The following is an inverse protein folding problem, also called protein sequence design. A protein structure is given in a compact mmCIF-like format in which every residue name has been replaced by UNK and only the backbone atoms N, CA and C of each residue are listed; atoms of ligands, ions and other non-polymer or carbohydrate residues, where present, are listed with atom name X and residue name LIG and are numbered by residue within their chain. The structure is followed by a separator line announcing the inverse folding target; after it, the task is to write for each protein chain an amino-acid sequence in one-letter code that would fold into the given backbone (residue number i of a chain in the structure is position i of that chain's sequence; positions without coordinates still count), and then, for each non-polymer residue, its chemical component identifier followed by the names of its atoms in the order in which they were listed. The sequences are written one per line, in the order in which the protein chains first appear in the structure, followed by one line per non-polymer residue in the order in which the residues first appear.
data_IF_424378432493
#
_entry.id   IF_424378432493
#
_cell.length_a   1.000
_cell.length_b   1.000
_cell.length_c   1.000
_cell.angle_alpha   90.00
_cell.angle_beta   90.00
_cell.angle_gamma   90.00
#
_symmetry.space_group_name_H-M   'P 1'
#
loop_
_entity.id
_entity.type
_entity.pdbx_description
1 polymer ?
#
# COMPACT_ATOMS: atom_id res chain seq x y z
N UNK A 1 27.53 -45.49 -49.65
CA UNK A 1 26.88 -45.42 -48.27
C UNK A 1 26.40 -43.82 -47.08
N UNK A 2 26.79 -42.86 -47.72
CA UNK A 2 26.83 -42.04 -47.15
C UNK A 2 25.86 -40.82 -47.41
N UNK A 3 25.16 -41.42 -48.15
CA UNK A 3 23.81 -40.39 -48.79
C UNK A 3 22.20 -40.57 -47.84
N UNK A 4 22.36 -41.57 -47.21
CA UNK A 4 21.11 -42.01 -46.22
C UNK A 4 21.28 -41.69 -45.07
N UNK A 5 22.56 -40.84 -44.14
CA UNK A 5 22.67 -40.42 -42.87
C UNK A 5 22.90 -39.00 -43.01
N UNK A 6 22.55 -38.43 -44.33
CA UNK A 6 21.92 -36.68 -44.36
C UNK A 6 20.46 -36.41 -44.36
N UNK A 7 20.07 -37.36 -44.86
CA UNK A 7 18.49 -37.41 -45.00
C UNK A 7 17.55 -37.41 -43.59
N UNK A 8 18.50 -38.61 -42.78
CA UNK A 8 17.93 -38.80 -41.49
C UNK A 8 18.21 -37.33 -40.64
N UNK A 9 19.54 -36.90 -40.91
CA UNK A 9 19.71 -35.75 -39.87
C UNK A 9 19.05 -34.18 -39.93
N UNK A 10 18.78 -34.01 -42.02
CA UNK A 10 17.91 -33.28 -41.87
C UNK A 10 16.45 -33.16 -40.86
N UNK A 11 16.03 -34.51 -41.49
CA UNK A 11 14.34 -34.75 -40.78
C UNK A 11 15.17 -34.67 -39.32
N UNK A 12 15.77 -34.73 -38.64
CA UNK A 12 15.86 -34.49 -37.41
C UNK A 12 15.75 -33.22 -37.18
N UNK A 13 16.66 -32.58 -37.66
CA UNK A 13 16.99 -30.92 -37.69
C UNK A 13 15.89 -30.29 -37.81
N UNK A 14 14.99 -30.65 -38.59
CA UNK A 14 13.86 -30.00 -39.15
C UNK A 14 12.69 -30.11 -38.46
N UNK A 15 12.58 -30.94 -37.43
CA UNK A 15 11.58 -31.38 -36.38
C UNK A 15 12.02 -31.13 -35.10
N UNK A 16 13.23 -30.80 -34.77
CA UNK A 16 14.14 -30.37 -33.16
C UNK A 16 14.29 -29.20 -33.18
N UNK A 17 14.00 -27.87 -34.15
CA UNK A 17 14.26 -26.65 -34.39
C UNK A 17 12.36 -25.93 -34.04
N UNK A 18 11.82 -26.65 -34.60
CA UNK A 18 10.42 -26.10 -33.90
C UNK A 18 10.13 -26.36 -32.60
N UNK A 19 10.78 -27.73 -32.09
CA UNK A 19 10.99 -28.47 -30.59
C UNK A 19 11.12 -27.50 -29.61
N UNK A 20 12.38 -27.42 -29.80
CA UNK A 20 13.27 -26.29 -29.27
C UNK A 20 12.98 -24.69 -28.99
N UNK A 21 12.19 -24.40 -30.29
CA UNK A 21 11.74 -23.14 -30.04
C UNK A 21 10.21 -22.88 -29.63
N UNK A 22 9.62 -23.85 -29.56
CA UNK A 22 8.52 -23.73 -28.43
C UNK A 22 8.52 -24.23 -27.31
N UNK A 23 9.50 -25.19 -27.00
CA UNK A 23 10.10 -25.36 -25.52
C UNK A 23 10.79 -24.42 -24.92
N UNK A 24 11.35 -22.83 -25.81
CA UNK A 24 11.91 -21.61 -25.50
C UNK A 24 10.91 -20.56 -25.29
N UNK A 25 9.82 -20.11 -25.96
CA UNK A 25 8.76 -19.99 -26.02
C UNK A 25 7.79 -19.96 -24.59
N UNK A 26 7.50 -21.42 -24.63
CA UNK A 26 7.05 -21.83 -23.18
C UNK A 26 7.66 -21.26 -21.77
N UNK A 27 9.19 -21.53 -21.47
CA UNK A 27 9.71 -21.07 -21.06
C UNK A 27 9.73 -20.17 -20.38
N UNK A 28 10.07 -18.73 -21.53
CA UNK A 28 9.80 -17.51 -21.29
C UNK A 28 8.31 -17.01 -20.97
N UNK A 29 7.46 -17.95 -21.43
CA UNK A 29 5.79 -17.77 -20.58
C UNK A 29 5.45 -17.79 -19.24
N UNK A 30 6.35 -19.40 -19.18
CA UNK A 30 6.34 -19.32 -17.34
C UNK A 30 7.10 -18.40 -16.37
N UNK A 31 8.19 -17.85 -16.87
CA UNK A 31 8.54 -17.14 -16.19
C UNK A 31 8.21 -15.37 -16.22
N UNK A 32 7.43 -15.23 -16.66
CA UNK A 32 6.37 -13.71 -17.39
C UNK A 32 4.81 -14.32 -16.67
N UNK A 33 4.87 -15.19 -16.27
CA UNK A 33 3.63 -15.89 -15.59
C UNK A 33 3.51 -15.68 -14.41
N UNK A 34 5.05 -16.50 -13.94
CA UNK A 34 5.35 -16.51 -12.36
C UNK A 34 5.58 -15.30 -11.79
N UNK A 35 6.41 -14.57 -12.39
CA UNK A 35 6.83 -13.40 -12.03
C UNK A 35 5.79 -12.25 -11.69
N UNK A 36 4.95 -12.47 -12.37
CA UNK A 36 3.64 -11.08 -12.15
C UNK A 36 2.70 -11.40 -11.34
N UNK A 37 2.34 -13.19 -11.06
CA UNK A 37 1.85 -13.99 -10.27
C UNK A 37 2.54 -13.63 -8.59
N UNK A 38 3.70 -13.48 -8.31
CA UNK A 38 4.22 -13.51 -7.31
C UNK A 38 4.57 -11.98 -6.77
N UNK A 39 4.57 -10.51 -7.80
CA UNK A 39 4.63 -9.54 -7.37
C UNK A 39 3.15 -9.24 -7.38
N UNK A 40 2.13 -9.36 -7.68
CA UNK A 40 0.83 -9.39 -7.71
C UNK A 40 0.02 -9.94 -6.09
N UNK A 41 0.30 -11.08 -5.76
CA UNK A 41 0.04 -11.32 -3.94
C UNK A 41 1.16 -11.10 -3.74
N UNK A 42 2.33 -10.22 -3.71
CA UNK A 42 2.72 -9.09 -2.67
C UNK A 42 2.09 -7.73 -2.68
N UNK A 43 1.73 -7.33 -3.37
CA UNK A 43 1.17 -5.92 -3.58
C UNK A 43 -0.34 -6.17 -3.12
N UNK A 44 -0.96 -7.41 -3.22
CA UNK A 44 -2.28 -7.20 -2.30
C UNK A 44 -2.15 -7.64 -0.66
N UNK A 45 -0.84 -8.62 -0.37
CA UNK A 45 -0.75 -8.65 0.55
C UNK A 45 -0.23 -6.90 1.39
N UNK A 46 0.62 -6.07 0.73
CA UNK A 46 0.93 -4.84 1.60
C UNK A 46 -0.43 -4.03 1.48
N UNK A 47 -1.06 -4.25 0.45
CA UNK A 47 -2.66 -3.41 0.97
C UNK A 47 -3.59 -3.29 1.57
N UNK A 48 -3.34 -5.00 1.94
CA UNK A 48 -4.48 -5.60 3.21
C UNK A 48 -3.44 -5.13 4.37
N UNK A 49 -2.33 -5.36 4.91
CA UNK A 49 -1.83 -4.86 5.68
C UNK A 49 -1.99 -3.60 5.88
N UNK A 50 -1.95 -2.87 5.06
CA UNK A 50 -2.26 -1.30 5.30
C UNK A 50 -3.56 -0.85 5.29
N UNK A 51 -4.32 -1.56 4.69
CA UNK A 51 -6.22 -0.63 4.56
C UNK A 51 -6.91 -0.81 5.46
N UNK A 52 -6.41 -1.47 6.66
CA UNK A 52 -7.44 -1.88 7.64
C UNK A 52 -7.25 -0.63 8.60
N UNK A 53 -5.36 -0.39 8.90
CA UNK A 53 -4.86 0.73 9.84
C UNK A 53 -5.82 1.72 8.96
N UNK A 54 -5.78 2.31 7.45
CA UNK A 54 -5.77 3.59 6.85
C UNK A 54 -7.32 3.92 7.17
N UNK A 55 -8.20 2.89 7.08
CA UNK A 55 -9.72 2.77 7.20
C UNK A 55 -9.94 3.67 8.90
N UNK A 56 -9.41 2.55 9.81
CA UNK A 56 -9.54 3.01 11.63
C UNK A 56 -9.36 4.28 11.23
N UNK A 57 -7.77 5.04 10.59
CA UNK A 57 -7.26 6.16 10.92
C UNK A 57 -8.76 7.44 10.36
N UNK A 58 -8.39 6.80 9.39
CA UNK A 58 -10.09 8.03 8.54
C UNK A 58 -11.30 8.24 9.56
N UNK A 59 -11.65 6.80 9.94
CA UNK A 59 -12.54 6.99 11.02
C UNK A 59 -12.55 7.83 12.30
N UNK A 60 -11.56 7.50 12.98
CA UNK A 60 -11.29 8.33 14.21
C UNK A 60 -10.66 9.69 13.74
N UNK A 61 -10.12 10.24 12.46
CA UNK A 61 -10.45 11.76 12.44
C UNK A 61 -11.69 12.43 11.45
N UNK A 62 -12.68 11.30 11.11
CA UNK A 62 -14.18 12.08 11.23
C UNK A 62 -14.47 11.76 12.26
N UNK A 63 -14.86 11.54 12.95
CA UNK A 63 -14.88 11.52 14.96
C UNK A 63 -14.67 12.82 15.07
N UNK A 64 -13.32 13.03 15.34
CA UNK A 64 -12.57 14.03 15.74
C UNK A 64 -13.04 15.34 14.71
N UNK A 65 -13.04 15.52 13.82
CA UNK A 65 -13.39 16.26 12.65
C UNK A 65 -14.80 16.72 13.56
N UNK A 66 -15.67 16.04 13.61
CA UNK A 66 -17.28 16.21 13.53
C UNK A 66 -17.00 16.80 15.59
N UNK A 67 -16.54 16.87 16.17
CA UNK A 67 -17.01 17.08 17.89
C UNK A 67 -15.41 18.56 17.84
N UNK A 68 -14.64 18.54 16.95
CA UNK A 68 -14.35 19.84 16.64
C UNK A 68 -14.81 20.68 16.18
N UNK A 69 -16.51 20.58 15.28
CA UNK A 69 -16.76 21.36 14.92
C UNK A 69 -17.99 22.30 15.89
N UNK A 70 -18.42 20.66 16.35
CA UNK A 70 -19.36 21.17 17.45
C UNK A 70 -18.86 21.76 18.90
N UNK A 71 -17.75 21.88 18.87
CA UNK A 71 -16.51 22.55 19.98
C UNK A 71 -16.60 24.19 19.51
N UNK A 72 -16.29 24.09 18.49
CA UNK A 72 -16.04 25.51 17.63
C UNK A 72 -17.34 26.56 17.56
N UNK A 73 -18.79 25.76 17.62
CA UNK A 73 -20.04 26.22 17.39
C UNK A 73 -20.91 26.34 18.84
N UNK A 74 -20.19 26.14 19.75
CA UNK A 74 -20.73 26.01 21.13
C UNK A 74 -19.59 26.49 22.24
N UNK A 75 -19.24 27.81 22.03
CA UNK A 75 -17.81 27.96 22.75
C UNK A 75 -17.98 28.28 23.88
N UNK A 76 -17.42 27.75 25.16
CA UNK A 76 -18.05 27.78 26.52
C UNK A 76 -19.14 26.37 26.83
N UNK A 77 -19.77 25.76 25.96
CA UNK A 77 -20.31 24.63 26.19
C UNK A 77 -20.01 23.61 25.53
N UNK A 78 -18.88 23.15 24.11
CA UNK A 78 -18.73 21.92 24.19
C UNK A 78 -18.07 21.17 25.09
N UNK A 79 -17.85 20.10 25.43
CA UNK A 79 -16.82 18.93 25.76
C UNK A 79 -15.23 19.21 25.25
N UNK A 80 -14.52 20.02 26.07
CA UNK A 80 -13.82 19.96 25.40
C UNK A 80 -13.03 18.24 25.92
N UNK A 81 -13.46 17.78 26.75
CA UNK A 81 -12.77 16.57 27.46
C UNK A 81 -13.01 15.68 26.28
N UNK A 82 -14.13 15.27 25.59
CA UNK A 82 -14.32 14.64 24.53
C UNK A 82 -13.89 14.65 23.03
N UNK A 83 -13.36 15.89 22.88
CA UNK A 83 -12.50 16.46 21.80
C UNK A 83 -11.27 15.78 22.12
N UNK A 84 -10.05 15.93 23.32
CA UNK A 84 -9.56 15.27 23.29
C UNK A 84 -9.28 14.19 23.81
N UNK A 85 -10.27 13.37 24.81
CA UNK A 85 -10.51 11.81 24.22
C UNK A 85 -10.46 11.24 23.15
N UNK A 86 -10.64 11.96 22.03
CA UNK A 86 -11.17 11.75 20.70
C UNK A 86 -9.67 11.68 19.99
N UNK A 87 -9.09 12.81 20.59
CA UNK A 87 -7.54 13.10 20.07
C UNK A 87 -6.90 11.99 20.57
N UNK A 88 -7.11 11.62 21.76
CA UNK A 88 -5.86 10.42 21.83
C UNK A 88 -6.39 8.97 21.44
N UNK A 89 -7.53 8.76 21.05
CA UNK A 89 -7.87 7.44 20.31
C UNK A 89 -7.03 7.61 18.49
N UNK A 90 -7.05 9.48 18.00
CA UNK A 90 -6.50 8.93 16.80
C UNK A 90 -5.31 9.05 16.47
N UNK A 91 -4.78 9.67 18.16
CA UNK A 91 -3.35 9.47 17.94
C UNK A 91 -2.67 8.03 17.93
N UNK A 92 -3.56 6.94 18.99
CA UNK A 92 -3.33 5.76 18.83
C UNK A 92 -3.63 5.12 17.54
N UNK A 93 -4.47 5.53 17.07
CA UNK A 93 -4.92 4.65 15.28
C UNK A 93 -3.38 5.08 14.12
N UNK A 94 -3.29 6.46 14.40
CA UNK A 94 -1.75 6.60 13.74
C UNK A 94 -0.73 6.20 13.97
N UNK A 95 -0.42 5.87 15.25
CA UNK A 95 0.98 4.77 15.46
C UNK A 95 0.46 3.82 15.09
N UNK A 96 -0.63 2.84 15.08
CA UNK A 96 -0.72 1.57 14.43
C UNK A 96 -0.45 1.86 12.96
N UNK A 97 -0.97 2.98 12.14
CA UNK A 97 -0.78 3.03 11.03
C UNK A 97 1.04 3.49 10.40
N UNK A 98 1.62 4.02 11.34
CA UNK A 98 2.70 4.69 11.08
C UNK A 98 3.08 3.15 11.58
N UNK A 99 3.03 1.66 12.07
CA UNK A 99 4.30 0.91 12.19
C UNK A 99 3.51 -0.07 11.08
N UNK A 100 2.10 -0.03 10.78
CA UNK A 100 1.51 -1.12 9.25
C UNK A 100 2.70 -0.33 8.25
N UNK A 101 2.49 1.03 8.24
CA UNK A 101 3.57 1.26 6.68
C UNK A 101 5.40 1.00 6.64
N UNK A 102 5.87 1.38 8.29
CA UNK A 102 7.33 0.85 8.30
C UNK A 102 7.31 -0.82 7.82
N UNK A 103 6.40 -1.62 8.29
CA UNK A 103 6.36 -3.40 8.18
C UNK A 103 5.87 -3.23 6.72
N UNK A 104 5.19 -2.21 5.78
CA UNK A 104 4.97 -2.63 4.51
C UNK A 104 6.30 -2.51 3.59
N UNK A 105 6.82 -1.45 4.04
CA UNK A 105 8.08 -0.40 3.55
C UNK A 105 9.12 -1.65 3.39
N UNK A 106 9.42 -2.29 4.80
CA UNK A 106 10.64 -3.18 4.60
C UNK A 106 10.54 -4.05 3.74
N UNK A 107 9.00 -5.40 3.43
CA UNK A 107 8.89 -6.00 2.04
C UNK A 107 8.99 -5.36 0.85
N UNK A 108 9.41 -3.88 0.72
CA UNK A 108 10.00 -3.83 -0.64
C UNK A 108 8.62 -3.24 -1.88
N UNK A 109 8.45 -2.31 -1.35
CA UNK A 109 6.81 -1.51 -2.04
C UNK A 109 7.34 -1.51 -3.55
N UNK A 110 6.26 -0.89 -4.42
CA UNK A 110 7.33 -0.60 -5.45
C UNK A 110 7.46 1.59 -5.37
N UNK A 111 8.23 2.10 -5.76
CA UNK A 111 8.88 3.22 -6.08
C UNK A 111 7.61 4.34 -5.56
N UNK A 112 6.76 4.06 -6.29
CA UNK A 112 4.76 5.04 -6.44
C UNK A 112 4.72 4.74 -4.98
N UNK A 113 4.13 3.31 -4.72
CA UNK A 113 4.08 3.51 -3.23
C UNK A 113 4.43 4.13 -1.77
N UNK A 114 6.03 3.77 -2.09
CA UNK A 114 7.08 4.65 -1.07
C UNK A 114 6.93 6.19 -1.00
N UNK A 115 6.55 6.65 -2.39
CA UNK A 115 6.03 7.98 -2.66
C UNK A 115 4.54 8.38 -1.33
N UNK A 116 3.55 7.92 -2.09
CA UNK A 116 2.23 7.86 -1.68
C UNK A 116 2.67 8.04 0.12
N UNK A 117 3.16 7.07 0.78
CA UNK A 117 3.12 6.63 2.02
C UNK A 117 4.22 7.65 2.77
N UNK A 118 4.89 8.41 1.54
CA UNK A 118 5.76 9.60 2.72
C UNK A 118 4.90 10.80 2.68
N UNK A 119 4.12 10.99 1.69
CA UNK A 119 3.31 12.06 1.66
C UNK A 119 2.03 12.02 3.04
N UNK A 120 1.45 11.15 2.70
CA UNK A 120 0.55 10.77 3.87
C UNK A 120 1.26 11.06 5.39
N UNK A 121 2.63 10.62 5.56
CA UNK A 121 3.50 10.25 6.94
C UNK A 121 3.45 12.09 7.30
N UNK A 122 3.82 12.88 6.09
CA UNK A 122 3.98 14.36 6.00
C UNK A 122 2.64 15.29 6.67
N UNK A 123 1.69 14.52 6.20
CA UNK A 123 0.80 15.56 6.19
C UNK A 123 -0.13 14.88 7.71
N UNK A 124 0.21 13.99 8.19
CA UNK A 124 -0.62 13.55 9.44
C UNK A 124 0.45 14.41 10.50
N UNK A 125 2.03 14.65 10.09
CA UNK A 125 2.98 15.45 11.07
C UNK A 125 1.77 17.16 11.17
N UNK A 126 1.33 17.43 9.89
CA UNK A 126 1.03 18.97 10.45
C UNK A 126 -0.62 18.90 10.93
N UNK A 127 -1.23 18.16 12.12
CA UNK A 127 -2.16 17.91 12.20
C UNK A 127 -2.13 18.00 13.53
N UNK A 128 -1.03 18.31 13.96
CA UNK A 128 -0.54 18.98 15.43
C UNK A 128 -0.67 20.44 15.69
N UNK A 129 -0.23 21.20 14.46
CA UNK A 129 -0.66 22.65 14.42
C UNK A 129 -2.15 22.95 14.06
N UNK A 130 -2.71 22.40 13.37
CA UNK A 130 -3.89 22.40 13.58
C UNK A 130 -5.36 22.11 14.50
N UNK A 131 -4.62 21.32 15.48
CA UNK A 131 -5.66 20.58 16.87
C UNK A 131 -4.90 21.87 17.48
N UNK A 132 -4.17 22.49 18.35
CA UNK A 132 -3.47 23.76 18.28
C UNK A 132 -4.57 25.14 17.95
N UNK A 133 -4.54 25.67 16.82
CA UNK A 133 -5.17 25.83 16.50
C UNK A 133 -7.00 25.95 16.67
N UNK A 134 -7.55 24.89 16.78
CA UNK A 134 -8.69 24.64 17.01
C UNK A 134 -9.09 24.93 18.68
N UNK A 135 -8.32 24.65 18.96
CA UNK A 135 -8.46 24.56 20.99
C UNK A 135 -7.87 26.05 21.45
N UNK A 136 -7.37 26.56 20.52
CA UNK A 136 -7.09 28.35 20.46
C UNK A 136 -8.10 29.25 20.40
N UNK A 137 -9.14 28.49 19.46
CA UNK A 137 -10.29 29.53 18.48
C UNK A 137 -11.56 29.33 20.01
N UNK A 138 -11.34 28.05 20.68
CA UNK A 138 -12.45 27.65 21.86
C UNK A 138 -12.52 27.97 22.42
N UNK A 139 -11.22 29.15 23.08
CA UNK A 139 -11.35 29.83 24.20
C UNK A 139 -11.34 31.67 24.31
N UNK A 140 -12.09 31.63 23.36
CA UNK A 140 -12.50 33.28 22.62
C UNK A 140 -14.01 33.13 23.15
#
# INVERSE_FOLDING_TARGET
MLRRRSIRLRIIVLVLVPVVALLGLYAELLNLTLGNVVTLKREAAIRQLVAIPVANVQNQLGQERTLALQYMARPGHGDRGLLIAQQHKTNAAIKKFRLAVRTALRSGPAQKERQAFRSWLSDLGRMSELRASVLSLGLK
#
